data_IF_747863258056
#
_entry.id   IF_747863258056
#
_cell.length_a   1.000
_cell.length_b   1.000
_cell.length_c   1.000
_cell.angle_alpha   90.00
_cell.angle_beta   90.00
_cell.angle_gamma   90.00
#
_symmetry.space_group_name_H-M   'P 1'
#
loop_
_entity.id
_entity.type
_entity.pdbx_description
1 polymer ?
#
# COMPACT_ATOMS: atom_id res chain seq x y z
N UNK A 1 12.14 11.66 6.75
CA UNK A 1 11.08 10.74 6.10
C UNK A 1 10.09 11.19 6.49
N UNK A 2 9.13 12.20 5.39
CA UNK A 2 7.78 13.42 5.45
C UNK A 2 6.90 11.98 5.71
N UNK A 3 6.28 11.71 7.19
CA UNK A 3 5.15 10.76 7.22
C UNK A 3 4.36 11.57 7.06
N UNK A 4 3.34 11.69 6.16
CA UNK A 4 2.34 12.23 5.66
C UNK A 4 1.10 12.41 7.17
N UNK A 5 0.90 13.94 7.23
CA UNK A 5 0.09 14.15 8.64
C UNK A 5 -0.94 15.37 8.26
N UNK A 6 -1.66 15.42 9.19
CA UNK A 6 -2.75 16.24 8.79
C UNK A 6 -2.60 17.67 8.73
N UNK A 7 -1.05 18.08 9.76
CA UNK A 7 -0.83 19.04 9.18
C UNK A 7 -0.06 19.69 8.64
N UNK A 8 0.48 19.09 8.14
CA UNK A 8 1.02 18.31 6.38
C UNK A 8 0.28 18.43 4.97
N UNK A 9 -0.90 17.41 5.24
CA UNK A 9 -1.88 16.97 4.22
C UNK A 9 -3.38 18.02 4.22
N UNK A 10 -3.41 18.82 3.40
CA UNK A 10 -4.78 19.44 3.29
C UNK A 10 -5.82 18.84 2.37
N UNK A 11 -5.41 18.10 1.59
CA UNK A 11 -6.52 17.28 0.81
C UNK A 11 -5.90 15.67 0.32
N UNK A 12 -6.77 14.84 -0.12
CA UNK A 12 -6.35 14.00 -0.63
C UNK A 12 -5.39 14.17 -1.75
N UNK A 13 -5.00 15.07 -2.35
CA UNK A 13 -3.95 15.28 -3.38
C UNK A 13 -2.41 15.69 -2.89
N UNK A 14 -2.88 16.63 -1.86
CA UNK A 14 -1.18 16.31 -1.08
C UNK A 14 -1.12 15.30 -0.26
N UNK A 15 -1.98 14.38 -0.07
CA UNK A 15 -1.46 13.29 0.72
C UNK A 15 -1.16 11.79 -0.15
N UNK A 16 -1.28 11.63 -1.21
CA UNK A 16 -1.49 10.89 -2.68
C UNK A 16 0.09 11.12 -3.28
N UNK A 17 0.64 12.86 -3.32
CA UNK A 17 1.42 13.61 -3.46
C UNK A 17 2.67 12.76 -2.84
N UNK A 18 2.74 13.16 -1.47
CA UNK A 18 3.25 12.36 -0.42
C UNK A 18 3.74 11.10 0.04
N UNK A 19 2.69 10.11 0.05
CA UNK A 19 3.40 8.87 -0.12
C UNK A 19 3.48 8.38 -1.13
N UNK A 20 3.29 8.79 -2.43
CA UNK A 20 4.53 8.87 -3.88
C UNK A 20 6.01 8.71 -3.78
N UNK A 21 6.10 9.53 -2.96
CA UNK A 21 7.82 10.17 -2.18
C UNK A 21 8.30 9.00 -0.69
N UNK A 22 7.41 8.14 -0.39
CA UNK A 22 7.80 7.55 0.63
C UNK A 22 8.64 6.03 -0.12
N UNK A 23 9.70 5.73 0.99
CA UNK A 23 10.40 4.91 0.45
C UNK A 23 9.81 3.54 2.05
N UNK A 24 9.88 2.44 1.40
CA UNK A 24 9.98 1.12 2.13
C UNK A 24 11.07 0.76 2.51
N UNK A 25 11.12 0.54 4.36
CA UNK A 25 11.98 0.43 4.97
C UNK A 25 12.54 -1.34 4.80
N UNK A 26 13.52 -1.76 4.96
CA UNK A 26 14.59 -2.75 5.29
C UNK A 26 13.59 -3.53 6.33
N UNK A 27 13.02 -4.75 6.41
CA UNK A 27 13.46 -5.99 5.42
C UNK A 27 12.43 -6.24 4.44
N UNK A 28 11.82 -5.22 4.15
CA UNK A 28 10.47 -5.46 3.05
C UNK A 28 10.91 -5.84 1.67
N UNK A 29 12.25 -5.24 1.00
CA UNK A 29 12.37 -5.62 -0.02
C UNK A 29 11.62 -4.84 -1.65
N UNK A 30 10.99 -3.77 -1.16
CA UNK A 30 9.87 -3.52 -2.15
C UNK A 30 10.47 -1.81 -2.43
N UNK A 31 11.06 -2.01 -3.96
CA UNK A 31 11.77 -0.90 -4.51
C UNK A 31 10.71 0.52 -4.79
N UNK A 32 9.14 0.36 -4.77
CA UNK A 32 8.23 1.14 -5.12
C UNK A 32 7.25 1.12 -3.79
N UNK A 33 6.76 2.13 -3.28
CA UNK A 33 5.83 2.75 -2.56
C UNK A 33 4.73 2.00 -2.41
N UNK A 34 4.53 1.28 -1.23
CA UNK A 34 3.27 0.49 -0.72
C UNK A 34 2.09 1.05 -1.01
N UNK A 35 2.27 2.17 -0.72
CA UNK A 35 0.85 3.03 -0.39
C UNK A 35 -0.53 2.39 -1.57
N UNK A 36 -0.12 2.18 -2.87
CA UNK A 36 -0.72 1.57 -3.68
C UNK A 36 -1.33 0.99 -3.40
N UNK A 37 -0.94 -0.58 -2.89
CA UNK A 37 -1.19 -1.75 -2.76
C UNK A 37 -1.98 -1.38 -1.06
N UNK A 38 -2.30 -0.37 -0.52
CA UNK A 38 -2.24 -0.62 0.82
C UNK A 38 -4.26 0.04 0.91
N UNK A 39 -4.54 1.52 -0.35
CA UNK A 39 -5.52 1.31 -0.60
C UNK A 39 -6.04 0.57 -1.46
N UNK A 40 -5.41 -0.78 -2.10
CA UNK A 40 -5.85 -1.76 -3.03
C UNK A 40 -6.83 -2.28 -1.99
N UNK A 41 -5.57 -3.11 -0.79
CA UNK A 41 -6.42 -3.96 0.04
C UNK A 41 -7.73 -3.69 0.93
N UNK A 42 -7.87 -2.18 1.06
CA UNK A 42 -8.12 -1.80 2.17
C UNK A 42 -9.68 -1.83 1.36
N UNK A 43 -9.94 -1.69 0.06
CA UNK A 43 -11.19 -0.79 -1.03
C UNK A 43 -11.55 -2.43 -1.48
N UNK A 44 -10.74 -3.03 -1.70
CA UNK A 44 -11.05 -4.69 -1.97
C UNK A 44 -11.18 -5.51 -0.30
N UNK A 45 -10.50 -5.21 1.06
CA UNK A 45 -11.12 -5.87 1.90
C UNK A 45 -12.45 -4.86 1.97
N UNK A 46 -12.93 -3.97 2.10
CA UNK A 46 -14.61 -3.17 2.25
C UNK A 46 -15.22 -4.16 1.88
N UNK A 47 -15.31 -4.41 0.50
CA UNK A 47 -15.79 -5.16 -0.42
C UNK A 47 -16.22 -6.57 0.32
N UNK A 48 -14.95 -7.17 0.19
CA UNK A 48 -15.35 -8.69 0.97
C UNK A 48 -16.57 -8.51 2.16
N UNK A 49 -16.21 -7.89 2.85
CA UNK A 49 -16.99 -7.29 4.11
C UNK A 49 -17.97 -7.09 3.86
N UNK A 50 -18.68 -6.72 2.93
CA UNK A 50 -20.38 -6.19 2.48
C UNK A 50 -20.59 -6.95 1.53
N UNK A 51 -19.92 -7.75 1.42
CA UNK A 51 -20.96 -8.87 0.16
C UNK A 51 -20.57 -10.15 0.23
N UNK A 52 -19.26 -10.42 1.23
CA UNK A 52 -19.04 -11.90 1.63
C UNK A 52 -19.61 -12.39 3.22
N UNK A 53 -19.08 -11.17 3.81
CA UNK A 53 -19.14 -11.40 5.43
C UNK A 53 -17.56 -11.51 5.77
N UNK A 54 -16.95 -11.23 4.77
CA UNK A 54 -15.13 -12.08 5.28
C UNK A 54 -14.31 -10.93 5.61
N UNK A 55 -13.94 -10.74 7.07
CA UNK A 55 -13.18 -9.47 7.92
C UNK A 55 -11.68 -10.02 7.84
N UNK A 56 -10.70 -8.99 7.86
CA UNK A 56 -9.45 -9.72 7.83
C UNK A 56 -8.75 -8.73 9.28
N UNK A 57 -7.71 -9.39 9.73
CA UNK A 57 -6.85 -8.70 10.60
C UNK A 57 -5.54 -7.64 9.66
N UNK A 58 -5.27 -6.54 10.55
CA UNK A 58 -4.72 -5.88 10.18
C UNK A 58 -2.86 -6.39 9.26
N UNK A 59 -2.87 -7.76 10.20
CA UNK A 59 -1.81 -8.23 9.72
C UNK A 59 -1.92 -8.88 8.58
N UNK A 60 -3.11 -9.38 8.63
CA UNK A 60 -3.57 -10.39 7.24
C UNK A 60 -3.58 -8.93 5.59
N UNK A 61 -4.03 -7.92 6.32
CA UNK A 61 -4.23 -7.11 5.05
C UNK A 61 -2.74 -6.40 4.86
N UNK A 62 -1.85 -6.35 5.40
CA UNK A 62 -0.47 -5.85 5.67
C UNK A 62 0.06 -6.90 4.82
N UNK A 63 0.07 -8.11 5.08
CA UNK A 63 0.51 -8.89 4.34
C UNK A 63 -0.09 -9.09 3.36
N UNK A 64 -0.84 -9.27 2.34
CA UNK A 64 -1.74 -9.46 1.32
C UNK A 64 -1.23 -8.09 0.49
N UNK A 65 -1.12 -6.55 1.14
CA UNK A 65 -0.74 -5.88 -0.13
C UNK A 65 0.82 -5.85 -0.10
N UNK A 66 2.03 -6.48 1.18
CA UNK A 66 3.21 -6.40 0.56
C UNK A 66 3.29 -7.84 -0.35
N UNK A 67 2.59 -8.81 -0.14
CA UNK A 67 2.61 -9.51 -1.05
C UNK A 67 2.32 -9.38 -2.71
N UNK A 68 1.08 -8.57 -3.05
CA UNK A 68 0.88 -8.09 -3.98
C UNK A 68 1.96 -7.47 -4.75
N UNK A 69 2.76 -6.50 -3.66
CA UNK A 69 3.55 -5.51 -4.11
C UNK A 69 4.66 -6.38 -4.62
N UNK A 70 4.89 -7.25 -4.19
CA UNK A 70 6.37 -8.32 -4.66
C UNK A 70 5.97 -8.77 -5.67
N UNK A 71 5.11 -9.58 -6.00
CA UNK A 71 4.20 -10.28 -6.98
C UNK A 71 4.69 -9.43 -8.07
N UNK A 72 4.09 -8.16 -8.25
CA UNK A 72 3.85 -7.24 -9.04
C UNK A 72 5.54 -6.25 -9.60
N UNK A 73 6.26 -6.63 -8.67
CA UNK A 73 7.74 -6.02 -8.86
C UNK A 73 8.21 -7.61 -9.12
N UNK A 74 8.46 -8.50 -8.52
CA UNK A 74 9.00 -9.43 -9.68
C UNK A 74 8.37 -9.85 -11.20
N UNK A 75 7.26 -9.42 -11.71
CA UNK A 75 6.63 -9.44 -12.69
C UNK A 75 7.01 -8.66 -14.02
N UNK A 76 7.99 -7.16 -13.14
CA UNK A 76 8.23 -6.39 -14.23
C UNK A 76 9.92 -7.08 -15.04
N UNK A 77 10.25 -6.70 -16.01
CA UNK A 77 11.21 -6.65 -16.67
C UNK A 77 12.55 -6.85 -16.24
N UNK A 78 13.57 -7.50 -15.96
CA UNK A 78 15.02 -7.17 -15.65
C UNK A 78 15.18 -5.40 -15.65
N UNK A 79 15.84 -4.36 -14.81
CA UNK A 79 16.36 -3.32 -14.92
C UNK A 79 17.53 -3.39 -15.63
N UNK A 80 17.52 -2.54 -17.29
CA UNK A 80 18.44 -2.75 -17.79
C UNK A 80 19.91 -1.92 -17.19
#
# INVERSE_FOLDING_TARGET
MAIPSRAVCNSLEDLLISCSRMTNLPPTGLSKPLYPWLLWVLWTSRNQFLFEDKSFSETEMLTKAIRAAKEWQESLPPRK
#
